data_IF_102166860761
#
_entry.id   IF_102166860761
#
_cell.length_a   1.000
_cell.length_b   1.000
_cell.length_c   1.000
_cell.angle_alpha   90.00
_cell.angle_beta   90.00
_cell.angle_gamma   90.00
#
_symmetry.space_group_name_H-M   'P 1'
#
loop_
_entity.id
_entity.type
_entity.pdbx_description
1 polymer ?
#
# COMPACT_ATOMS: atom_id res chain seq x y z
N UNK A 1 15.95 5.19 3.76
CA UNK A 1 16.32 5.21 2.20
C UNK A 1 14.73 5.24 0.93
N UNK A 2 14.83 6.46 0.38
CA UNK A 2 13.66 6.41 -0.15
C UNK A 2 13.20 5.58 -1.22
N UNK A 3 12.08 4.68 -1.44
CA UNK A 3 11.80 3.91 -1.84
C UNK A 3 11.56 4.44 -3.05
N UNK A 4 10.35 5.78 -2.90
CA UNK A 4 9.76 6.35 -3.84
C UNK A 4 10.40 7.03 -5.05
N UNK A 5 11.76 7.59 -4.61
CA UNK A 5 12.83 8.03 -5.34
C UNK A 5 13.58 6.91 -7.01
N UNK A 6 13.00 5.23 -6.85
CA UNK A 6 13.71 4.49 -6.95
C UNK A 6 12.74 4.11 -8.36
N UNK A 7 11.29 4.59 -8.44
CA UNK A 7 10.46 4.57 -9.32
C UNK A 7 10.51 5.43 -9.99
N UNK A 8 10.61 4.98 -11.64
CA UNK A 8 10.65 6.13 -12.59
C UNK A 8 9.42 7.03 -12.79
N UNK A 9 9.40 7.85 -13.12
CA UNK A 9 8.24 9.37 -12.93
C UNK A 9 7.50 8.85 -13.93
N UNK A 10 7.26 7.90 -15.39
CA UNK A 10 6.36 7.34 -15.74
C UNK A 10 5.67 6.06 -15.45
N UNK A 11 6.48 5.44 -14.74
CA UNK A 11 6.35 4.27 -13.81
C UNK A 11 4.45 3.94 -13.78
N UNK A 12 3.95 2.94 -14.10
CA UNK A 12 2.31 2.85 -14.12
C UNK A 12 2.01 2.93 -12.60
N UNK A 13 2.56 2.42 -11.62
CA UNK A 13 2.70 2.72 -10.01
C UNK A 13 2.16 4.03 -9.56
N UNK A 14 3.18 5.32 -10.06
CA UNK A 14 3.01 6.41 -9.77
C UNK A 14 1.11 7.11 -9.84
N UNK A 15 0.79 6.53 -10.91
CA UNK A 15 0.00 6.87 -11.51
C UNK A 15 -1.32 6.38 -10.73
N UNK A 16 -1.19 4.58 -10.97
CA UNK A 16 -2.15 3.83 -9.85
C UNK A 16 -1.98 4.61 -8.51
N UNK A 17 -0.54 4.94 -7.86
CA UNK A 17 -0.77 5.85 -6.20
C UNK A 17 -1.51 6.71 -6.43
N UNK A 18 -1.56 7.65 -7.00
CA UNK A 18 -2.45 8.97 -6.86
C UNK A 18 -3.76 8.58 -7.13
N UNK A 19 -3.88 8.03 -8.24
CA UNK A 19 -5.85 7.96 -8.02
C UNK A 19 -6.39 6.40 -6.63
N UNK A 20 -5.16 5.49 -6.29
CA UNK A 20 -5.74 5.22 -4.93
C UNK A 20 -5.39 6.10 -3.96
N UNK A 21 -4.79 7.11 -3.59
CA UNK A 21 -4.26 8.11 -2.70
C UNK A 21 -5.93 9.09 -2.55
N UNK A 22 -6.28 9.66 -4.04
CA UNK A 22 -7.28 10.34 -4.12
C UNK A 22 -8.79 10.01 -3.61
N UNK A 23 -9.28 8.48 -3.91
CA UNK A 23 -9.85 7.42 -3.30
C UNK A 23 -10.07 7.13 -1.86
N UNK A 24 -8.89 6.55 -0.90
CA UNK A 24 -8.53 6.82 0.01
C UNK A 24 -8.77 7.99 0.95
N UNK A 25 -8.51 8.96 0.28
CA UNK A 25 -8.59 10.43 1.31
C UNK A 25 -10.13 10.81 0.82
N UNK A 26 -10.41 10.62 0.16
CA UNK A 26 -11.98 10.46 -0.07
C UNK A 26 -12.99 9.97 1.22
N UNK A 27 -12.38 8.25 1.20
CA UNK A 27 -13.13 7.75 2.39
C UNK A 27 -12.41 7.48 4.01
N UNK A 28 -11.04 8.80 3.55
CA UNK A 28 -10.59 8.94 5.09
C UNK A 28 -11.93 9.00 6.20
N UNK A 29 -12.67 9.77 5.88
CA UNK A 29 -13.76 9.74 6.89
C UNK A 29 -14.59 9.02 7.40
N UNK A 30 -14.82 7.88 6.91
CA UNK A 30 -15.57 7.14 6.89
C UNK A 30 -15.10 5.88 7.42
N UNK A 31 -13.49 6.07 7.06
CA UNK A 31 -12.00 5.02 7.61
C UNK A 31 -12.71 5.18 9.62
N UNK A 32 -12.27 6.79 9.60
CA UNK A 32 -11.98 7.43 11.24
C UNK A 32 -13.12 7.03 11.78
N UNK A 33 -14.62 6.52 11.29
CA UNK A 33 -15.56 6.38 12.05
C UNK A 33 -15.52 4.75 12.03
N UNK A 34 -15.15 4.35 11.30
CA UNK A 34 -15.41 2.86 11.10
C UNK A 34 -14.29 2.33 12.52
N UNK A 35 -13.01 2.63 12.74
CA UNK A 35 -11.53 2.03 12.81
C UNK A 35 -11.82 3.18 14.37
N UNK A 36 -12.42 3.95 14.59
CA UNK A 36 -12.20 4.74 16.43
C UNK A 36 -11.77 3.77 17.47
N UNK A 37 -10.31 4.29 17.46
CA UNK A 37 -9.69 3.72 18.35
C UNK A 37 -10.33 2.99 19.99
N UNK A 38 -10.64 1.60 19.76
CA UNK A 38 -11.03 0.80 20.53
C UNK A 38 -9.65 0.32 21.54
N UNK A 39 -8.72 1.22 21.32
CA UNK A 39 -7.18 0.48 22.27
C UNK A 39 -6.08 -0.14 22.06
N UNK A 40 -6.25 -0.31 20.62
CA UNK A 40 -5.65 -1.07 20.20
C UNK A 40 -4.98 -0.32 19.10
N UNK A 41 -3.93 -0.06 18.60
CA UNK A 41 -2.47 0.63 17.59
C UNK A 41 -3.01 -0.67 15.92
N UNK A 42 -4.27 -0.47 15.64
CA UNK A 42 -4.80 -1.05 14.40
C UNK A 42 -3.70 -0.69 13.24
N UNK A 43 -3.49 -1.27 12.55
CA UNK A 43 -3.08 -0.97 10.91
C UNK A 43 -4.55 -0.14 10.36
N UNK A 44 -4.02 1.42 9.17
CA UNK A 44 -4.67 2.12 9.24
C UNK A 44 -5.35 1.02 7.89
N UNK A 45 -6.59 1.29 7.66
CA UNK A 45 -7.42 0.46 6.34
C UNK A 45 -6.85 0.85 4.97
N UNK A 46 -6.29 2.51 4.86
CA UNK A 46 -5.69 2.37 3.76
C UNK A 46 -4.23 2.18 3.82
N UNK A 47 -3.86 1.80 4.67
CA UNK A 47 -2.54 1.07 4.15
C UNK A 47 -2.81 -0.56 3.72
N UNK A 48 -3.75 -0.88 4.50
CA UNK A 48 -3.89 -2.61 4.01
C UNK A 48 -4.80 -3.11 2.60
N UNK A 49 -5.24 -1.52 2.23
CA UNK A 49 -6.11 -1.23 0.47
C UNK A 49 -4.33 -1.51 -0.29
N UNK A 50 -3.76 -0.26 0.17
CA UNK A 50 -2.68 -0.05 -1.17
C UNK A 50 -2.06 -1.36 -0.84
N UNK A 51 -1.32 -1.85 0.09
CA UNK A 51 -1.17 -3.17 -0.16
C UNK A 51 -1.59 -4.35 -1.00
N UNK A 52 -3.34 -4.85 -0.65
CA UNK A 52 -3.82 -5.28 -1.33
C UNK A 52 -4.01 -5.31 -3.06
N UNK A 53 -4.01 -3.54 -3.80
CA UNK A 53 -3.93 -3.62 -4.34
C UNK A 53 -2.59 -3.67 -5.43
N UNK A 54 -1.46 -3.54 -4.51
CA UNK A 54 0.00 -4.13 -5.28
C UNK A 54 0.01 -5.58 -5.06
N UNK A 55 -0.58 -6.34 -4.50
CA UNK A 55 -0.76 -7.75 -4.32
C UNK A 55 -1.48 -7.68 -5.50
N UNK A 56 -2.59 -7.24 -5.97
CA UNK A 56 -3.58 -7.81 -7.08
C UNK A 56 -2.76 -7.26 -8.34
N UNK A 57 -2.06 -5.97 -8.45
CA UNK A 57 -1.13 -5.28 -9.61
C UNK A 57 -0.28 -6.23 -10.04
N UNK A 58 0.44 -7.32 -9.33
CA UNK A 58 1.88 -8.01 -9.18
C UNK A 58 1.19 -9.54 -9.40
N UNK A 59 -0.31 -9.54 -9.63
CA UNK A 59 -0.73 -11.07 -9.20
C UNK A 59 0.04 -11.92 -8.15
N UNK A 60 0.43 -11.24 -7.05
CA UNK A 60 1.39 -12.03 -5.93
C UNK A 60 -0.32 -12.78 -5.57
N UNK A 61 0.38 -14.30 -4.66
CA UNK A 61 -1.37 -14.87 -4.27
C UNK A 61 -1.23 -14.75 -2.92
N UNK A 62 -0.23 -14.07 -2.00
CA UNK A 62 -0.03 -14.23 -0.64
C UNK A 62 0.61 -13.01 -0.70
N UNK A 63 -0.01 -12.25 0.83
CA UNK A 63 0.72 -11.15 1.81
C UNK A 63 2.09 -11.42 2.16
N UNK A 64 2.08 -12.79 2.62
CA UNK A 64 3.30 -13.42 2.88
C UNK A 64 4.78 -13.05 1.70
N UNK A 65 4.69 -13.59 0.78
CA UNK A 65 4.93 -14.04 -0.66
C UNK A 65 5.14 -12.79 -1.43
N UNK A 66 4.26 -11.71 -0.87
CA UNK A 66 4.65 -10.12 -0.96
C UNK A 66 5.53 -9.33 -0.18
N UNK A 67 5.67 -9.91 0.91
CA UNK A 67 6.52 -9.40 1.88
C UNK A 67 7.99 -9.77 1.56
N UNK A 68 7.98 -11.14 1.20
CA UNK A 68 9.33 -11.61 0.87
C UNK A 68 9.89 -11.43 -0.67
N UNK A 69 9.21 -11.27 -1.34
CA UNK A 69 9.64 -10.70 -2.51
C UNK A 69 10.14 -9.15 -2.75
N UNK A 70 9.40 -8.45 -1.85
CA UNK A 70 10.15 -6.80 -1.10
C UNK A 70 11.29 -6.83 -0.70
N UNK A 71 11.19 -7.48 0.68
CA UNK A 71 12.41 -8.13 1.25
C UNK A 71 13.44 -8.37 0.13
N UNK A 72 13.46 -9.34 -0.06
CA UNK A 72 14.32 -9.64 -1.36
C UNK A 72 14.60 -8.69 -2.31
N UNK A 73 14.11 -8.28 -2.91
CA UNK A 73 14.38 -6.87 -3.81
C UNK A 73 15.28 -6.20 -2.69
N UNK A 74 14.68 -5.64 -2.01
CA UNK A 74 15.16 -4.34 -0.79
C UNK A 74 16.66 -5.18 -0.71
N UNK A 75 16.37 -5.79 -0.17
CA UNK A 75 18.19 -6.49 0.51
C UNK A 75 18.95 -6.86 -0.60
N UNK A 76 18.70 -8.06 -1.83
CA UNK A 76 19.52 -8.30 -2.53
C UNK A 76 20.07 -6.81 -3.81
N UNK A 77 20.24 -5.68 -2.92
CA UNK A 77 20.56 -4.54 -3.43
C UNK A 77 21.45 -3.71 -2.90
#
# INVERSE_FOLDING_TARGET
MDLEKRIHQDHLLRRTKVAADTVLTWLSPDFDRMYMPAGWDSVPPEQLLKASLLIALYSVHSERAFCEEIEYNLLNR
#
